data_IF_095032281300
#
_entry.id   IF_095032281300
#
_cell.length_a   1.000
_cell.length_b   1.000
_cell.length_c   1.000
_cell.angle_alpha   90.00
_cell.angle_beta   90.00
_cell.angle_gamma   90.00
#
_symmetry.space_group_name_H-M   'P 1'
#
loop_
_entity.id
_entity.type
_entity.pdbx_description
1 polymer ?
#
# COMPACT_ATOMS: atom_id res chain seq x y z
N UNK A 1 -16.86 -11.64 19.08
CA UNK A 1 -15.98 -10.36 18.51
C UNK A 1 -15.98 -10.75 17.18
N UNK A 2 -16.56 -9.00 16.33
CA UNK A 2 -16.65 -9.34 14.57
C UNK A 2 -15.14 -8.49 14.46
N UNK A 3 -14.46 -9.97 13.80
CA UNK A 3 -12.66 -9.42 13.52
C UNK A 3 -13.33 -8.29 12.34
N UNK A 4 -12.87 -7.25 12.85
CA UNK A 4 -13.02 -5.86 11.90
C UNK A 4 -11.74 -5.93 10.48
N UNK A 5 -11.95 -6.55 9.67
CA UNK A 5 -10.78 -6.24 8.34
C UNK A 5 -10.54 -4.93 8.24
N UNK A 6 -9.27 -4.32 7.62
CA UNK A 6 -8.76 -3.55 6.80
C UNK A 6 -8.65 -3.73 5.76
N UNK A 7 -8.46 -2.80 4.73
CA UNK A 7 -8.52 -2.63 3.52
C UNK A 7 -7.06 -1.86 3.37
N UNK A 8 -6.14 -1.61 2.65
CA UNK A 8 -4.83 -0.90 2.12
C UNK A 8 -5.33 -0.46 0.84
N UNK A 9 -5.23 0.20 0.64
CA UNK A 9 -5.32 1.18 -1.18
C UNK A 9 -3.78 1.31 -1.21
N UNK A 10 -2.99 1.44 -2.21
CA UNK A 10 -1.58 2.07 -2.36
C UNK A 10 -1.68 2.42 -3.65
N UNK A 11 -1.52 3.60 -3.90
CA UNK A 11 -1.41 5.02 -4.90
C UNK A 11 0.25 4.83 -5.56
N UNK A 12 0.32 4.17 -6.90
CA UNK A 12 1.82 4.19 -6.86
C UNK A 12 1.59 5.10 -8.24
N UNK A 13 2.55 6.09 -8.35
CA UNK A 13 2.22 6.83 -9.18
C UNK A 13 3.70 7.13 -10.34
N UNK A 14 3.62 6.19 -10.97
CA UNK A 14 4.65 6.21 -11.87
C UNK A 14 5.35 7.13 -12.81
N UNK A 15 6.51 7.28 -13.35
CA UNK A 15 7.05 8.34 -14.38
C UNK A 15 6.33 8.42 -15.24
N UNK A 16 6.21 9.59 -15.82
CA UNK A 16 5.37 9.59 -17.09
C UNK A 16 5.86 8.68 -18.56
N UNK A 17 7.27 8.84 -18.44
CA UNK A 17 8.17 7.91 -19.60
C UNK A 17 7.88 6.72 -19.36
N UNK A 18 7.12 6.21 -18.24
CA UNK A 18 7.21 4.40 -18.28
C UNK A 18 5.75 3.70 -17.94
N UNK A 19 4.86 4.37 -17.89
CA UNK A 19 3.03 4.10 -17.63
C UNK A 19 2.30 4.90 -17.61
N UNK A 20 1.37 5.11 -18.72
CA UNK A 20 0.33 5.91 -19.25
C UNK A 20 -0.62 6.56 -17.86
N UNK A 21 -1.09 5.45 -17.14
CA UNK A 21 -2.09 5.68 -15.84
C UNK A 21 -0.95 5.09 -14.40
N UNK A 22 -1.58 5.91 -13.60
CA UNK A 22 -1.16 5.25 -11.84
C UNK A 22 -1.15 3.68 -11.62
N UNK A 23 -0.09 3.06 -11.57
CA UNK A 23 -0.72 1.56 -10.72
C UNK A 23 -1.58 1.70 -9.45
N UNK A 24 -2.34 0.87 -9.40
CA UNK A 24 -2.88 0.40 -8.18
C UNK A 24 -2.88 -0.40 -6.82
N UNK A 25 -1.90 -0.73 -6.14
CA UNK A 25 -2.30 -2.14 -5.00
C UNK A 25 -3.55 -2.27 -4.20
N UNK A 26 -4.16 -2.79 -4.09
CA UNK A 26 -5.29 -3.46 -2.95
C UNK A 26 -4.77 -4.23 -2.30
N UNK A 27 -4.68 -4.35 -0.77
CA UNK A 27 -4.47 -5.72 0.27
C UNK A 27 -5.76 -5.20 1.06
N UNK A 28 -6.20 -6.80 1.52
CA UNK A 28 -6.93 -6.89 2.37
C UNK A 28 -6.55 -7.78 3.67
N UNK A 29 -6.82 -7.31 4.94
CA UNK A 29 -5.64 -7.07 5.99
C UNK A 29 -7.07 -7.40 7.28
N UNK A 30 -6.62 -9.22 7.76
CA UNK A 30 -7.07 -9.40 9.06
C UNK A 30 -7.53 -8.32 9.79
N UNK A 31 -6.70 -7.79 10.73
CA UNK A 31 -6.85 -6.83 11.66
C UNK A 31 -5.83 -5.45 11.38
N UNK A 32 -5.86 -4.16 11.89
CA UNK A 32 -4.90 -3.25 12.12
C UNK A 32 -3.69 -4.29 12.13
N UNK A 33 -3.61 -4.87 13.88
CA UNK A 33 -2.13 -4.88 14.35
C UNK A 33 -1.43 -6.14 12.64
N UNK A 34 -1.58 -6.51 11.89
CA UNK A 34 -1.05 -7.59 10.90
C UNK A 34 -0.63 -6.76 9.96
N UNK A 35 -1.38 -5.48 9.77
CA UNK A 35 -0.97 -4.53 8.71
C UNK A 35 0.25 -3.50 9.58
N UNK A 36 0.49 -3.38 10.68
CA UNK A 36 1.85 -2.53 11.44
C UNK A 36 2.65 -4.12 11.70
N UNK A 37 2.36 -4.76 11.58
CA UNK A 37 3.37 -6.04 11.40
C UNK A 37 3.89 -6.10 10.32
N UNK A 38 3.47 -6.19 9.19
CA UNK A 38 3.68 -6.00 7.91
C UNK A 38 4.41 -4.85 7.48
N UNK A 39 4.15 -3.62 7.70
CA UNK A 39 4.69 -2.30 7.50
C UNK A 39 6.48 -1.93 8.57
N UNK A 40 6.37 -2.89 9.24
CA UNK A 40 7.83 -3.28 9.97
C UNK A 40 8.62 -4.12 8.97
N UNK A 41 8.17 -5.07 8.76
CA UNK A 41 8.81 -5.85 7.99
C UNK A 41 9.86 -5.60 6.90
N UNK A 42 11.14 -6.49 6.61
CA UNK A 42 12.34 -5.93 5.91
C UNK A 42 12.18 -5.78 4.17
N UNK A 43 10.64 -6.92 3.54
CA UNK A 43 10.47 -7.20 2.50
C UNK A 43 9.69 -5.61 2.16
N UNK A 44 8.86 -5.28 2.65
CA UNK A 44 8.11 -4.04 2.62
C UNK A 44 9.30 -2.65 2.61
N UNK A 45 10.24 -2.26 3.31
CA UNK A 45 11.09 -1.47 3.24
C UNK A 45 11.76 -1.65 1.95
N UNK A 46 12.23 -3.03 2.00
CA UNK A 46 13.09 -3.60 0.33
C UNK A 46 12.30 -2.96 -0.87
N UNK A 47 10.54 -2.95 -0.86
CA UNK A 47 9.83 -3.13 -2.09
C UNK A 47 9.65 -1.81 -2.29
N UNK A 48 9.70 -0.86 -0.97
CA UNK A 48 9.72 0.76 -1.16
C UNK A 48 10.97 1.60 -1.52
N UNK A 49 12.02 1.11 -1.23
CA UNK A 49 13.28 1.13 -1.84
C UNK A 49 13.41 0.75 -3.43
N UNK A 50 12.91 -0.28 -3.54
CA UNK A 50 12.81 -0.78 -4.95
C UNK A 50 11.70 -0.10 -6.40
N UNK A 51 10.59 0.82 -5.71
CA UNK A 51 9.70 1.10 -6.57
C UNK A 51 9.83 2.88 -6.60
N UNK A 52 10.93 3.04 -5.34
CA UNK A 52 10.86 4.61 -5.77
C UNK A 52 11.95 4.97 -6.58
N UNK A 53 12.51 4.71 -7.60
CA UNK A 53 13.10 4.95 -8.61
C UNK A 53 11.75 5.24 -9.77
N UNK A 54 10.66 4.39 -9.55
CA UNK A 54 10.10 4.96 -10.67
C UNK A 54 8.97 5.64 -10.46
N UNK A 55 8.69 6.27 -9.05
CA UNK A 55 7.57 7.09 -8.70
C UNK A 55 7.76 8.78 -8.85
N UNK A 56 6.79 8.91 -9.67
CA UNK A 56 7.19 11.10 -10.24
C UNK A 56 6.60 11.37 -8.80
N UNK A 57 6.15 10.83 -8.24
CA UNK A 57 5.50 11.23 -6.30
C UNK A 57 6.13 10.33 -5.35
N UNK A 58 5.71 10.29 -4.05
CA UNK A 58 5.36 9.59 -3.00
C UNK A 58 4.54 8.87 -3.10
N UNK A 59 4.36 7.61 -2.85
CA UNK A 59 3.14 6.53 -3.04
C UNK A 59 2.57 7.10 -1.83
N UNK A 60 1.10 7.24 -2.05
CA UNK A 60 -0.22 7.61 -1.29
C UNK A 60 -0.63 6.47 -0.68
N UNK A 61 -0.55 6.16 0.54
CA UNK A 61 -0.78 5.04 1.08
C UNK A 61 -2.88 5.48 1.79
N UNK A 62 -3.67 4.73 1.26
CA UNK A 62 -4.98 4.76 2.21
C UNK A 62 -5.30 3.73 2.68
N UNK A 63 -6.41 3.80 4.23
CA UNK A 63 -6.48 2.77 5.03
C UNK A 63 -7.88 3.04 5.21
N UNK A 64 -8.52 1.61 4.83
CA UNK A 64 -10.00 1.70 5.42
C UNK A 64 -10.27 1.07 6.05
N UNK A 65 -11.48 1.06 6.98
CA UNK A 65 -11.96 0.21 8.02
C UNK A 65 -13.36 0.09 7.49
N UNK A 66 -13.85 -1.41 7.60
CA UNK A 66 -14.84 -1.76 7.19
C UNK A 66 -15.65 -1.41 7.92
N UNK A 67 -17.09 -0.29 7.82
CA UNK A 67 -18.04 -0.09 9.09
C UNK A 67 -19.50 -0.64 8.77
N UNK A 68 -19.52 -1.77 7.51
CA UNK A 68 -20.65 -3.17 7.63
C UNK A 68 -20.17 -4.05 7.34
#
# INVERSE_FOLDING_TARGET
MTSSSVVVIAHVYCREDQLHEPSLAVSKWKNEEALQLHFQMEHFKQAGEQVKPFCAKPVEILKYKKLL
#
